data_IF_234766167490
#
_entry.id   IF_234766167490
#
_cell.length_a   1.000
_cell.length_b   1.000
_cell.length_c   1.000
_cell.angle_alpha   90.00
_cell.angle_beta   90.00
_cell.angle_gamma   90.00
#
_symmetry.space_group_name_H-M   'P 1'
#
loop_
_entity.id
_entity.type
_entity.pdbx_description
1 polymer ?
#
# COMPACT_ATOMS: atom_id res chain seq x y z
N UNK A 1 0.14 15.38 -5.97
CA UNK A 1 0.32 13.66 -5.55
C UNK A 1 -0.57 12.73 -5.07
N UNK A 2 0.10 11.22 -5.88
CA UNK A 2 -0.78 10.36 -5.33
C UNK A 2 -0.71 9.68 -3.94
N UNK A 3 -1.28 9.02 -3.09
CA UNK A 3 -1.71 8.30 -1.88
C UNK A 3 -1.27 7.13 -2.40
N UNK A 4 -0.99 5.84 -0.89
CA UNK A 4 -1.43 4.79 -1.25
C UNK A 4 -2.30 4.26 -1.31
N UNK A 5 -3.97 4.94 -1.00
CA UNK A 5 -4.95 4.37 -1.30
C UNK A 5 -4.91 4.32 -3.09
N UNK A 6 -4.70 5.79 -3.63
CA UNK A 6 -4.93 5.85 -5.20
C UNK A 6 -4.32 4.48 -6.11
N UNK A 7 -3.00 4.43 -5.11
CA UNK A 7 -2.34 3.05 -5.71
C UNK A 7 -3.19 1.65 -5.67
N UNK A 8 -3.49 1.59 -4.24
CA UNK A 8 -4.32 0.71 -3.92
C UNK A 8 -5.45 -0.03 -5.03
N UNK A 9 -5.85 1.51 -4.68
CA UNK A 9 -7.70 1.46 -5.47
C UNK A 9 -7.45 1.15 -6.93
N UNK A 10 -6.11 1.64 -7.72
CA UNK A 10 -5.76 0.66 -8.90
C UNK A 10 -5.62 0.11 -9.33
N UNK A 11 -4.68 -0.92 -8.74
CA UNK A 11 -4.19 -2.08 -8.78
C UNK A 11 -5.41 -3.15 -8.62
N UNK A 12 -6.25 -2.71 -7.42
CA UNK A 12 -7.97 -3.16 -6.92
C UNK A 12 -8.91 -3.08 -9.06
N UNK A 13 -9.08 -1.95 -9.35
CA UNK A 13 -9.33 -1.79 -10.39
C UNK A 13 -9.90 -0.27 -10.70
N UNK A 14 -8.47 -0.10 -12.19
CA UNK A 14 -8.76 1.08 -12.47
C UNK A 14 -9.71 2.25 -12.50
N UNK A 15 -10.82 1.48 -12.99
CA UNK A 15 -12.40 2.74 -12.87
C UNK A 15 -12.56 2.97 -11.67
N UNK A 16 -12.33 2.85 -10.34
CA UNK A 16 -12.45 3.28 -9.27
C UNK A 16 -11.34 5.13 -9.44
N UNK A 17 -10.30 4.87 -9.73
CA UNK A 17 -9.55 5.80 -10.04
C UNK A 17 -9.82 7.25 -10.83
N UNK A 18 -10.79 6.17 -12.04
CA UNK A 18 -11.51 7.24 -12.77
C UNK A 18 -12.29 7.60 -12.09
N UNK A 19 -13.50 7.14 -11.73
CA UNK A 19 -14.78 8.06 -10.80
C UNK A 19 -14.26 8.55 -9.93
N UNK A 20 -13.46 8.48 -9.08
CA UNK A 20 -12.93 9.14 -7.74
C UNK A 20 -12.18 10.31 -8.08
N UNK A 21 -11.10 10.39 -8.95
CA UNK A 21 -10.17 11.60 -9.53
C UNK A 21 -10.29 12.10 -10.66
N UNK A 22 -10.88 11.26 -11.36
CA UNK A 22 -11.76 12.59 -13.07
C UNK A 22 -12.79 12.63 -12.56
N UNK A 23 -13.79 12.41 -12.35
CA UNK A 23 -15.03 12.21 -12.18
C UNK A 23 -16.02 13.04 -10.56
N UNK A 24 -14.93 13.37 -9.86
CA UNK A 24 -15.04 13.78 -8.47
C UNK A 24 -15.93 12.76 -7.30
N UNK A 25 -16.42 11.65 -7.94
CA UNK A 25 -17.33 10.78 -7.02
C UNK A 25 -16.95 10.45 -5.94
N UNK A 26 -17.46 10.86 -4.82
CA UNK A 26 -17.16 10.34 -3.38
C UNK A 26 -17.22 8.55 -3.22
N UNK A 27 -15.89 8.19 -2.97
CA UNK A 27 -16.23 6.91 -2.46
C UNK A 27 -16.11 6.70 -0.53
N UNK A 28 -17.31 6.13 -0.64
CA UNK A 28 -17.33 5.58 1.05
C UNK A 28 -16.36 4.30 1.59
N UNK A 29 -16.21 4.45 2.66
CA UNK A 29 -15.26 3.26 3.10
C UNK A 29 -15.86 2.20 2.74
N UNK A 30 -14.98 1.34 2.32
CA UNK A 30 -15.63 -0.15 1.95
C UNK A 30 -15.84 -1.24 3.12
N UNK A 31 -16.19 -2.40 3.67
CA UNK A 31 -16.33 -2.83 4.81
C UNK A 31 -14.66 -3.26 5.53
N UNK A 32 -13.73 -3.78 4.24
CA UNK A 32 -12.82 -3.93 4.36
C UNK A 32 -11.68 -2.91 4.77
N UNK A 33 -11.77 -1.77 4.84
CA UNK A 33 -11.54 -0.67 5.21
C UNK A 33 -11.34 -0.50 6.39
N UNK A 34 -12.80 -0.39 6.79
CA UNK A 34 -13.39 0.07 8.06
C UNK A 34 -12.73 -0.99 8.90
N UNK A 35 -12.98 -2.40 8.62
CA UNK A 35 -12.08 -3.47 9.49
C UNK A 35 -10.59 -3.49 9.74
N UNK A 36 -9.86 -2.82 8.54
CA UNK A 36 -8.54 -2.81 8.50
C UNK A 36 -8.20 -1.53 9.64
N UNK A 37 -8.88 -0.48 9.69
CA UNK A 37 -8.41 0.73 10.52
C UNK A 37 -9.03 0.09 12.20
N UNK A 38 -9.99 -0.34 12.37
CA UNK A 38 -10.79 -0.90 13.49
C UNK A 38 -8.94 -1.86 13.89
N UNK A 39 -8.51 -2.96 13.17
CA UNK A 39 -7.82 -3.64 13.56
C UNK A 39 -6.23 -2.74 13.62
N UNK A 40 -5.80 -1.86 13.23
CA UNK A 40 -4.89 -1.37 13.23
C UNK A 40 -5.04 -0.21 14.08
N UNK A 41 -6.14 0.37 15.20
CA UNK A 41 -6.65 1.09 16.04
C UNK A 41 -5.77 0.16 17.51
N UNK A 42 -7.08 -1.26 17.50
CA UNK A 42 -6.86 -2.09 18.15
C UNK A 42 -5.08 -2.64 18.71
N UNK A 43 -4.76 -2.90 17.76
CA UNK A 43 -3.08 -3.14 17.24
C UNK A 43 -2.14 -1.86 18.05
N UNK A 44 -2.64 -0.60 17.37
CA UNK A 44 -1.72 0.61 18.13
C UNK A 44 -1.75 0.41 19.92
N UNK A 45 -3.08 0.11 19.82
CA UNK A 45 -2.94 0.15 21.56
C UNK A 45 -2.83 -0.89 22.28
N UNK A 46 -2.14 -2.17 21.56
CA UNK A 46 -1.49 -3.24 22.04
C UNK A 46 0.00 -3.75 21.95
N UNK A 47 0.39 -3.08 20.34
CA UNK A 47 2.09 -3.72 19.61
C UNK A 47 2.88 -2.95 19.76
N UNK A 48 2.53 -1.38 20.74
CA UNK A 48 4.11 -0.75 21.32
C UNK A 48 4.93 -2.00 22.50
N UNK A 49 4.71 -3.19 22.78
CA UNK A 49 5.30 -4.11 23.66
C UNK A 49 5.24 -5.45 22.75
N UNK A 50 5.19 -5.73 21.40
CA UNK A 50 5.36 -7.21 20.97
C UNK A 50 6.63 -7.02 19.97
N UNK A 51 8.18 -7.93 20.75
CA UNK A 51 9.09 -7.61 19.82
C UNK A 51 9.06 -9.26 19.29
N UNK A 52 9.36 -9.34 18.07
CA UNK A 52 9.58 -10.69 17.26
C UNK A 52 10.83 -10.91 17.38
N UNK A 53 11.13 -12.37 17.31
CA UNK A 53 12.69 -12.53 17.20
C UNK A 53 13.65 -11.89 15.63
N UNK A 54 12.82 -11.86 14.82
CA UNK A 54 13.59 -11.29 13.92
C UNK A 54 13.41 -9.84 13.70
N UNK A 55 13.06 -9.23 14.91
CA UNK A 55 13.15 -7.61 14.71
C UNK A 55 14.44 -7.43 15.75
N UNK A 56 15.16 -8.26 16.68
CA UNK A 56 16.35 -7.76 17.23
C UNK A 56 17.14 -6.98 17.07
N UNK A 57 17.78 -7.28 15.90
CA UNK A 57 18.86 -6.65 15.02
C UNK A 57 18.72 -5.21 14.51
N UNK A 58 17.15 -4.48 14.81
CA UNK A 58 16.89 -3.44 14.69
C UNK A 58 16.77 -2.02 15.61
N UNK A 59 17.67 -1.65 15.39
CA UNK A 59 18.13 -0.46 16.90
C UNK A 59 17.06 0.62 17.10
N UNK A 60 16.80 1.17 15.63
CA UNK A 60 15.36 2.07 15.72
C UNK A 60 13.91 1.79 15.33
N UNK A 61 12.81 2.20 16.18
CA UNK A 61 11.57 1.47 15.50
C UNK A 61 10.85 2.93 15.40
N UNK A 62 10.54 3.31 13.98
CA UNK A 62 10.01 4.60 13.86
C UNK A 62 8.21 4.31 13.33
N UNK A 63 7.38 4.51 13.91
CA UNK A 63 5.93 4.22 13.98
C UNK A 63 4.93 5.27 12.98
N UNK A 64 4.53 5.14 12.77
CA UNK A 64 3.27 5.87 11.79
C UNK A 64 4.17 7.37 10.75
N UNK A 65 5.38 7.27 10.58
CA UNK A 65 5.89 7.97 9.51
C UNK A 65 4.97 8.35 8.46
N UNK A 66 5.17 9.88 8.77
CA UNK A 66 4.56 10.33 7.02
C UNK A 66 6.11 10.37 6.06
N UNK A 67 5.92 9.07 4.82
CA UNK A 67 6.64 9.93 4.17
C UNK A 67 6.31 10.05 2.72
N UNK A 68 7.19 10.77 1.98
CA UNK A 68 6.91 11.88 0.32
C UNK A 68 8.28 11.72 -0.22
N UNK A 69 7.82 11.91 -1.59
CA UNK A 69 9.00 11.62 -2.27
C UNK A 69 8.51 12.24 -3.90
N UNK A 70 9.09 13.86 -3.92
CA UNK A 70 8.71 14.82 -4.88
C UNK A 70 8.98 14.24 -6.11
N UNK A 71 10.09 13.25 -6.44
CA UNK A 71 10.35 12.91 -7.57
C UNK A 71 9.49 11.72 -7.97
N UNK A 72 9.07 11.21 -7.59
CA UNK A 72 7.84 10.14 -8.01
C UNK A 72 6.35 10.70 -7.38
N UNK A 73 5.98 12.20 -7.26
CA UNK A 73 4.84 12.50 -6.61
C UNK A 73 3.89 11.58 -5.80
N UNK A 74 4.59 11.26 -5.04
CA UNK A 74 4.02 10.47 -3.91
C UNK A 74 4.06 10.40 -2.40
N UNK A 75 3.00 10.38 -1.65
CA UNK A 75 3.57 10.21 -0.22
C UNK A 75 2.03 9.45 0.69
N UNK A 76 2.77 9.31 1.43
CA UNK A 76 1.56 7.94 3.03
C UNK A 76 2.27 8.21 4.12
N UNK A 77 1.74 7.69 4.89
CA UNK A 77 1.40 7.28 6.51
C UNK A 77 2.35 5.85 6.60
N UNK A 78 3.73 5.27 6.28
CA UNK A 78 4.38 4.29 6.53
C UNK A 78 4.45 3.67 8.23
N UNK A 79 3.65 2.57 8.61
CA UNK A 79 3.00 1.78 9.48
C UNK A 79 4.20 1.98 10.50
N UNK A 80 5.73 1.38 10.22
CA UNK A 80 6.61 0.99 11.05
C UNK A 80 8.33 1.38 9.53
N UNK A 81 8.94 2.20 10.42
CA UNK A 81 10.24 2.19 9.66
C UNK A 81 11.27 1.55 10.93
N UNK A 82 11.19 0.34 10.27
CA UNK A 82 12.63 -0.29 11.48
C UNK A 82 14.21 0.03 10.50
N UNK A 83 15.57 0.36 11.75
CA UNK A 83 16.75 0.62 11.14
C UNK A 83 17.31 0.08 11.89
N UNK A 84 18.62 -0.68 11.09
CA UNK A 84 19.65 -1.51 11.37
C UNK A 84 20.52 -0.70 11.55
N UNK A 85 20.71 0.29 10.86
CA UNK A 85 22.17 1.47 10.91
C UNK A 85 21.20 2.87 10.54
N UNK A 86 22.34 4.19 10.97
CA UNK A 86 21.78 5.07 9.56
C UNK A 86 21.37 4.97 8.12
N UNK A 87 22.34 3.82 7.97
CA UNK A 87 22.31 3.58 5.81
C UNK A 87 21.56 2.75 5.70
N UNK A 88 20.75 1.45 6.70
CA UNK A 88 19.99 0.40 6.12
C UNK A 88 18.78 0.60 6.94
N UNK A 89 17.57 0.33 6.68
CA UNK A 89 15.98 0.24 7.23
C UNK A 89 15.64 -1.23 6.29
N UNK A 90 14.36 -1.74 6.97
CA UNK A 90 13.10 -2.11 6.58
C UNK A 90 12.08 -1.35 6.31
N UNK A 91 10.53 -1.49 5.61
CA UNK A 91 9.28 -0.86 5.73
C UNK A 91 8.91 -2.46 6.26
N UNK A 92 7.65 -2.18 7.16
CA UNK A 92 7.12 -3.19 7.46
C UNK A 92 5.73 -2.55 7.70
N UNK A 93 4.67 -3.78 6.91
CA UNK A 93 3.14 -3.08 7.07
C UNK A 93 2.98 -3.59 7.46
N UNK A 94 1.69 -3.49 8.56
CA UNK A 94 0.45 -4.18 9.03
C UNK A 94 -0.26 -4.58 8.24
N UNK A 95 -0.61 -5.85 8.46
CA UNK A 95 -2.30 -6.46 8.14
C UNK A 95 -3.19 -7.21 8.99
N UNK A 96 -4.41 -7.34 9.09
CA UNK A 96 -5.15 -7.89 9.50
C UNK A 96 -4.35 -9.80 9.84
N UNK A 97 -4.24 -10.10 8.07
CA UNK A 97 -3.84 -11.53 7.87
C UNK A 97 -3.25 -11.23 6.95
N UNK A 98 -2.24 -12.39 6.48
CA UNK A 98 -1.21 -12.64 5.20
C UNK A 98 -2.13 -13.96 4.64
N UNK A 99 -2.56 -13.55 3.30
CA UNK A 99 -3.01 -14.82 2.21
C UNK A 99 -1.93 -15.71 2.49
N UNK A 100 -3.14 -17.22 2.44
CA UNK A 100 -2.21 -18.73 2.21
C UNK A 100 -1.20 -18.63 1.12
N UNK A 101 -1.38 -17.91 0.37
CA UNK A 101 -0.97 -17.90 -1.61
C UNK A 101 0.17 -16.44 -1.36
N UNK A 102 0.27 -16.50 -0.15
CA UNK A 102 2.11 -15.33 -0.03
C UNK A 102 1.28 -13.74 -0.30
N UNK A 103 2.14 -13.17 -0.53
CA UNK A 103 1.66 -11.44 0.01
C UNK A 103 1.48 -11.05 -1.65
N UNK A 104 0.41 -10.42 -1.21
CA UNK A 104 -0.41 -10.06 -2.50
C UNK A 104 0.38 -8.68 -3.59
N UNK A 105 0.43 -8.83 -4.25
CA UNK A 105 1.07 -8.56 -5.72
C UNK A 105 1.14 -5.95 -5.34
N UNK A 106 -0.35 -5.86 -4.77
CA UNK A 106 -0.59 -4.45 -4.34
C UNK A 106 -0.02 -4.22 -2.97
N UNK A 107 0.32 -5.29 -1.76
CA UNK A 107 0.96 -4.76 -0.81
C UNK A 107 2.88 -4.41 -1.22
N UNK A 108 3.74 -5.40 -1.64
CA UNK A 108 4.55 -5.26 -2.17
C UNK A 108 4.87 -4.03 -3.12
N UNK A 109 3.86 -3.29 -4.01
CA UNK A 109 3.99 -2.18 -4.59
C UNK A 109 3.50 -0.91 -3.43
N UNK A 110 2.58 -1.23 -2.24
CA UNK A 110 2.50 -0.28 -1.55
C UNK A 110 3.99 -0.02 -0.62
N UNK A 111 4.52 -1.15 -0.08
CA UNK A 111 5.67 -0.92 0.36
C UNK A 111 6.63 -0.33 0.03
N UNK A 112 7.00 -0.92 -1.67
CA UNK A 112 7.82 -0.39 -2.47
C UNK A 112 7.87 1.05 -2.57
N UNK A 113 6.74 1.64 -2.46
CA UNK A 113 6.33 3.10 -2.81
C UNK A 113 6.79 3.61 -1.84
N UNK A 114 6.57 3.20 -0.35
CA UNK A 114 7.19 3.86 1.01
C UNK A 114 8.44 3.79 1.16
N UNK A 115 9.18 2.89 0.74
CA UNK A 115 10.31 2.64 0.79
C UNK A 115 11.04 3.56 0.09
N UNK A 116 10.41 4.34 -1.34
CA UNK A 116 11.51 5.05 -2.12
C UNK A 116 11.34 6.54 -1.75
N UNK A 117 10.33 6.51 -0.60
CA UNK A 117 9.90 7.93 -0.04
C UNK A 117 10.90 7.96 1.02
N UNK A 118 11.06 7.08 1.90
CA UNK A 118 11.99 6.67 3.13
C UNK A 118 13.12 7.10 2.66
N UNK A 119 13.85 6.41 1.41
CA UNK A 119 14.84 7.02 0.69
C UNK A 119 15.27 8.31 0.47
N UNK A 120 14.25 8.90 -0.12
CA UNK A 120 14.07 10.25 -0.79
C UNK A 120 14.55 11.11 0.66
N UNK A 121 13.66 10.95 1.91
CA UNK A 121 13.85 11.55 2.92
C UNK A 121 15.26 11.21 3.75
N UNK A 122 16.25 10.45 3.65
CA UNK A 122 17.36 10.26 4.27
C UNK A 122 17.32 9.00 5.27
N UNK A 123 16.02 8.29 5.31
CA UNK A 123 16.17 6.89 6.30
C UNK A 123 16.73 5.95 5.91
N UNK A 124 17.85 5.73 5.21
CA UNK A 124 18.75 5.54 4.43
C UNK A 124 17.84 4.19 3.30
N UNK A 125 18.83 2.98 3.14
CA UNK A 125 18.44 2.16 1.69
C UNK A 125 17.58 1.61 2.67
N UNK A 126 16.60 0.68 1.52
CA UNK A 126 15.83 -1.04 2.50
C UNK A 126 15.49 -1.51 0.46
N UNK A 127 16.67 -2.47 0.89
CA UNK A 127 16.50 -4.12 0.13
C UNK A 127 15.72 -4.78 0.18
N UNK A 128 14.74 -4.38 1.47
CA UNK A 128 13.91 -5.61 1.61
C UNK A 128 12.47 -5.25 2.26
N UNK A 129 11.34 -5.29 2.23
CA UNK A 129 9.94 -4.81 2.85
C UNK A 129 9.59 -6.26 3.68
N UNK A 130 8.24 -6.22 4.70
CA UNK A 130 7.85 -6.57 5.46
C UNK A 130 6.75 -6.75 5.39
N UNK A 131 5.78 -7.78 5.42
CA UNK A 131 4.05 -7.56 5.84
C UNK A 131 4.15 -8.32 7.53
N UNK A 132 3.77 -7.50 7.87
CA UNK A 132 3.29 -8.38 9.52
C UNK A 132 1.84 -8.55 9.71
N UNK A 133 1.55 -9.77 10.62
CA UNK A 133 -0.01 -9.33 11.01
C UNK A 133 -0.16 -9.26 11.84
N UNK A 134 -0.87 -8.32 12.61
CA UNK A 134 -1.54 -7.67 13.53
C UNK A 134 -1.83 -8.44 15.42
N UNK A 135 -1.88 -9.82 14.73
CA UNK A 135 -1.91 -10.97 16.02
C UNK A 135 -0.27 -11.07 16.34
N UNK A 136 0.39 -10.98 15.60
CA UNK A 136 1.77 -11.51 16.38
C UNK A 136 2.19 -12.71 15.66
N UNK A 137 1.65 -12.98 14.19
CA UNK A 137 2.23 -14.23 13.52
C UNK A 137 3.72 -13.98 12.83
N UNK A 138 3.85 -14.88 12.16
CA UNK A 138 5.20 -14.91 11.71
C UNK A 138 4.99 -13.67 10.53
N UNK A 139 5.98 -12.69 10.18
CA UNK A 139 6.02 -11.68 9.18
C UNK A 139 6.55 -12.51 8.05
N UNK A 140 6.27 -12.08 6.94
CA UNK A 140 6.75 -12.45 5.66
C UNK A 140 7.89 -11.29 5.05
N UNK A 141 9.29 -11.43 4.01
CA UNK A 141 10.02 -10.53 3.62
C UNK A 141 9.48 -10.33 1.82
N UNK A 142 10.16 -10.21 1.41
CA UNK A 142 10.19 -9.92 0.26
C UNK A 142 11.62 -8.76 -0.36
N UNK A 143 12.34 -8.88 -1.20
CA UNK A 143 12.97 -8.20 -1.73
C UNK A 143 12.65 -6.60 -2.70
N UNK A 144 13.05 -5.59 -2.70
CA UNK A 144 12.76 -4.55 -3.04
C UNK A 144 14.01 -4.12 -4.08
N UNK A 145 14.14 -5.39 -5.07
CA UNK A 145 14.86 -5.30 -6.27
C UNK A 145 14.32 -3.93 -7.45
N UNK A 146 15.43 -4.25 -8.48
CA UNK A 146 15.08 -3.12 -9.32
C UNK A 146 13.99 -3.00 -9.91
N UNK A 147 13.27 -4.46 -10.36
CA UNK A 147 12.70 -4.97 -11.02
C UNK A 147 11.09 -4.49 -10.23
N UNK A 148 10.88 -4.94 -9.04
CA UNK A 148 10.07 -4.42 -7.68
C UNK A 148 9.52 -2.49 -7.79
N UNK A 149 10.98 -1.79 -7.49
CA UNK A 149 11.21 -0.67 -7.55
C UNK A 149 10.72 0.35 -9.30
N UNK A 150 10.97 -0.23 -10.10
CA UNK A 150 10.51 0.26 -11.47
C UNK A 150 9.07 -0.23 -11.56
N UNK A 151 8.55 -2.01 -11.40
CA UNK A 151 6.98 -1.85 -11.12
C UNK A 151 6.22 -0.73 -10.35
N UNK A 152 6.98 -0.45 -9.23
CA UNK A 152 5.81 0.62 -8.68
C UNK A 152 5.79 1.67 -8.66
N UNK A 153 7.08 2.49 -9.21
CA UNK A 153 6.93 3.42 -10.40
C UNK A 153 6.13 3.63 -11.34
N UNK A 154 6.39 2.67 -12.59
CA UNK A 154 5.52 2.67 -13.17
C UNK A 154 3.86 2.19 -13.00
N UNK A 155 3.41 2.02 -12.28
CA UNK A 155 2.08 1.99 -11.59
C UNK A 155 1.89 3.59 -11.06
N UNK A 156 2.66 4.43 -10.64
CA UNK A 156 2.49 5.64 -10.55
C UNK A 156 1.93 6.65 -11.67
N UNK A 157 2.72 6.52 -12.61
CA UNK A 157 2.70 6.63 -13.61
C UNK A 157 1.61 6.34 -14.52
N UNK A 158 1.16 5.42 -14.50
CA UNK A 158 -0.43 4.63 -15.33
C UNK A 158 -1.34 5.41 -14.59
N UNK A 159 -1.02 5.31 -12.93
CA UNK A 159 -2.25 6.19 -12.42
C UNK A 159 -2.43 7.42 -13.07
N UNK A 160 -1.05 8.35 -12.73
CA UNK A 160 -1.34 9.98 -13.55
C UNK A 160 -1.65 10.21 -15.29
N UNK A 161 -1.30 8.97 -15.57
CA UNK A 161 -1.39 9.11 -16.44
C UNK A 161 -3.48 8.94 -17.32
N UNK A 162 -4.16 7.78 -16.43
CA UNK A 162 -5.30 7.83 -16.33
C UNK A 162 -5.63 9.17 -16.14
N UNK A 163 -5.27 9.62 -14.78
CA UNK A 163 -6.07 11.15 -14.20
C UNK A 163 -5.49 12.09 -15.63
N UNK A 164 -4.75 12.03 -16.02
CA UNK A 164 -4.17 13.02 -17.23
C UNK A 164 -5.49 13.13 -18.45
N UNK A 165 -5.05 12.20 -19.26
CA UNK A 165 -5.79 11.78 -20.67
C UNK A 165 -7.72 11.27 -20.05
N UNK A 166 -7.81 11.64 -19.13
CA UNK A 166 -8.87 11.37 -18.82
C UNK A 166 -9.54 9.93 -19.86
N UNK A 167 -9.19 9.22 -20.52
CA UNK A 167 -9.57 8.30 -20.87
C UNK A 167 -10.31 7.28 -19.61
N UNK A 168 -11.28 6.77 -20.13
CA UNK A 168 -12.34 5.71 -19.04
C UNK A 168 -11.29 4.46 -19.16
N UNK A 169 -10.75 3.64 -18.44
CA UNK A 169 -9.97 2.82 -18.22
C UNK A 169 -10.86 1.17 -18.26
N UNK A 170 -10.01 -0.19 -19.07
CA UNK A 170 -11.35 -1.42 -18.63
C UNK A 170 -10.78 -1.65 -17.40
N UNK A 171 -12.17 -2.04 -16.82
CA UNK A 171 -12.52 -2.95 -15.52
C UNK A 171 -11.32 -3.46 -14.70
N UNK A 172 -11.52 -3.90 -13.94
CA UNK A 172 -11.23 -5.03 -13.20
C UNK A 172 -11.08 -6.34 -13.78
N UNK A 173 -10.02 -7.41 -14.33
CA UNK A 173 -10.13 -8.18 -14.89
C UNK A 173 -10.86 -9.34 -13.65
N UNK A 174 -10.65 -9.58 -12.34
CA UNK A 174 -11.35 -9.95 -11.49
C UNK A 174 -12.77 -9.85 -11.11
N UNK A 175 -13.72 -10.59 -11.62
CA UNK A 175 -15.23 -10.06 -11.37
C UNK A 175 -15.81 -10.10 -10.04
N UNK A 176 -15.00 -10.93 -9.06
CA UNK A 176 -15.19 -10.99 -7.51
C UNK A 176 -15.09 -9.56 -7.07
N UNK A 177 -14.19 -8.92 -7.44
CA UNK A 177 -13.95 -7.54 -6.97
C UNK A 177 -15.02 -6.58 -6.90
N UNK A 178 -16.14 -6.95 -7.99
CA UNK A 178 -17.28 -5.88 -8.02
C UNK A 178 -18.18 -5.79 -7.24
N UNK A 179 -18.60 -7.14 -6.48
CA UNK A 179 -19.56 -7.74 -5.50
C UNK A 179 -19.43 -6.55 -4.29
N UNK A 180 -18.48 -6.30 -3.83
CA UNK A 180 -18.33 -5.09 -2.74
C UNK A 180 -17.72 -3.88 -3.32
N UNK A 181 -17.79 -3.35 -4.90
CA UNK A 181 -17.46 -2.39 -5.04
C UNK A 181 -18.82 -1.51 -5.01
N UNK A 182 -18.66 -0.25 -4.73
CA UNK A 182 -19.79 0.49 -4.61
C UNK A 182 -20.50 1.39 -5.56
N UNK A 183 -19.50 1.63 -6.39
CA UNK A 183 -19.74 1.98 -8.18
C UNK A 183 -20.63 1.23 -9.15
N UNK A 184 -20.23 -0.19 -8.63
CA UNK A 184 -21.57 -1.19 -9.49
C UNK A 184 -22.80 -1.21 -8.79
N UNK A 185 -23.48 -1.38 -10.58
CA UNK A 185 -25.10 -0.61 -10.47
C UNK A 185 -25.50 0.81 -10.26
N UNK A 186 -24.49 1.36 -10.10
CA UNK A 186 -24.62 2.76 -9.98
C UNK A 186 -24.39 4.16 -11.33
N UNK A 187 -23.26 3.51 -11.05
CA UNK A 187 -22.33 4.39 -12.31
C UNK A 187 -21.46 2.98 -12.91
N UNK A 188 -20.97 2.15 -12.80
CA UNK A 188 -20.79 0.77 -13.58
C UNK A 188 -20.97 -0.47 -13.52
N UNK A 189 -21.42 -1.01 -14.82
CA UNK A 189 -22.17 -2.68 -14.68
C UNK A 189 -21.08 -3.76 -14.18
N UNK A 190 -19.72 -3.46 -14.26
CA UNK A 190 -19.05 -4.35 -13.71
C UNK A 190 -17.78 -5.16 -14.83
N UNK A 191 -17.59 -6.33 -15.02
CA UNK A 191 -16.69 -6.64 -16.00
C UNK A 191 -17.78 -6.89 -16.91
N UNK A 192 -17.48 -5.94 -18.27
CA UNK A 192 -18.08 -5.94 -19.36
C UNK A 192 -18.57 -4.60 -20.01
N UNK A 193 -17.69 -3.79 -20.65
CA UNK A 193 -17.74 -2.93 -21.81
C UNK A 193 -16.44 -3.37 -22.12
#
# INVERSE_FOLDING_TARGET
MLTARDVLNYLYCPRIIFYEKVLRQRQYETYKQIRGEKSHYFFKTQAKRKTCDEWKEFLVRLFEVTVKSSRIGFWTKADLIMKKSADEGRIVQFKPSIPSFGIPFAWKVQVCLEALCAEEMGFGKFSEGYIAPYNGGKPECFELDEGMRKTATETIKKVEKLIKDENFPEGTMYSARCRDCMYRGRMCEGRGW
#
